data_IF_614158122537
#
_entry.id   IF_614158122537
#
_cell.length_a   1.000
_cell.length_b   1.000
_cell.length_c   1.000
_cell.angle_alpha   90.00
_cell.angle_beta   90.00
_cell.angle_gamma   90.00
#
_symmetry.space_group_name_H-M   'P 1'
#
loop_
_entity.id
_entity.type
_entity.pdbx_description
1 polymer ?
#
# COMPACT_ATOMS: atom_id res chain seq x y z
N UNK A 1 -4.61 -11.22 -21.17
CA UNK A 1 -3.11 -10.61 -21.43
C UNK A 1 -1.87 -11.98 -20.51
N UNK A 2 -0.87 -12.30 -20.80
CA UNK A 2 -0.28 -12.89 -19.60
C UNK A 2 0.81 -12.07 -18.54
N UNK A 3 1.39 -12.52 -17.33
CA UNK A 3 1.34 -11.77 -16.03
C UNK A 3 0.51 -10.64 -15.58
N UNK A 4 -1.13 -11.27 -16.41
CA UNK A 4 -1.74 -10.24 -15.11
C UNK A 4 -2.10 -10.96 -14.06
N UNK A 5 -1.84 -9.37 -12.82
CA UNK A 5 -2.58 -9.90 -11.67
C UNK A 5 -4.03 -9.78 -11.03
N UNK A 6 -3.99 -11.38 -10.55
CA UNK A 6 -5.16 -11.92 -10.67
C UNK A 6 -6.64 -10.83 -9.59
N UNK A 7 -5.47 -10.50 -8.51
CA UNK A 7 -6.21 -9.87 -7.09
C UNK A 7 -6.63 -8.38 -8.01
N UNK A 8 -6.32 -7.40 -9.24
CA UNK A 8 -6.60 -6.08 -9.67
C UNK A 8 -7.39 -6.37 -10.98
N UNK A 9 -7.19 -7.11 -11.59
CA UNK A 9 -8.14 -7.51 -12.75
C UNK A 9 -9.34 -7.54 -12.91
N UNK A 10 -10.56 -7.12 -13.23
CA UNK A 10 -11.54 -7.24 -13.50
C UNK A 10 -12.19 -8.68 -14.22
N UNK A 11 -13.15 -9.65 -14.22
CA UNK A 11 -13.57 -10.63 -14.64
C UNK A 11 -14.62 -10.01 -15.53
N UNK A 12 -14.56 -9.88 -17.16
CA UNK A 12 -15.70 -9.03 -17.64
C UNK A 12 -16.51 -10.14 -18.19
N UNK A 13 -16.42 -11.69 -18.17
CA UNK A 13 -17.11 -13.03 -19.05
C UNK A 13 -16.55 -13.09 -20.61
N UNK A 14 -16.34 -14.39 -20.26
CA UNK A 14 -16.07 -15.43 -21.22
C UNK A 14 -13.80 -15.62 -21.66
N UNK A 15 -13.33 -14.51 -20.32
CA UNK A 15 -12.04 -15.16 -19.77
C UNK A 15 -11.56 -16.66 -19.77
N UNK A 16 -10.57 -17.19 -20.73
CA UNK A 16 -10.19 -18.24 -20.26
C UNK A 16 -8.93 -17.83 -18.97
N UNK A 17 -9.25 -17.87 -17.43
CA UNK A 17 -7.89 -17.27 -16.55
C UNK A 17 -7.01 -18.92 -16.58
N UNK A 18 -6.19 -18.93 -16.98
CA UNK A 18 -4.63 -20.25 -16.34
C UNK A 18 -3.58 -19.52 -15.86
N UNK A 19 -3.20 -20.27 -14.75
CA UNK A 19 -2.08 -19.79 -14.12
C UNK A 19 -1.26 -20.12 -15.25
N UNK A 20 0.16 -18.78 -15.27
CA UNK A 20 1.25 -18.68 -15.97
C UNK A 20 2.42 -19.72 -15.84
N UNK A 21 2.79 -20.39 -14.56
CA UNK A 21 3.44 -21.29 -14.01
C UNK A 21 2.95 -22.51 -13.47
N UNK A 22 3.62 -23.43 -12.97
CA UNK A 22 3.34 -24.65 -12.27
C UNK A 22 3.70 -25.86 -13.31
N UNK A 23 4.75 -26.62 -12.63
CA UNK A 23 4.52 -27.74 -13.43
C UNK A 23 4.35 -28.93 -13.13
N UNK A 24 4.03 -29.84 -13.56
CA UNK A 24 2.88 -29.95 -14.67
C UNK A 24 1.61 -28.96 -14.56
N UNK A 25 1.54 -28.95 -13.28
CA UNK A 25 -0.01 -27.47 -12.86
C UNK A 25 0.32 -27.59 -11.57
N UNK A 26 0.26 -26.11 -11.16
CA UNK A 26 0.47 -25.28 -9.96
C UNK A 26 -0.20 -26.09 -8.92
N UNK A 27 -1.84 -26.92 -9.00
CA UNK A 27 -1.97 -27.70 -8.04
C UNK A 27 -1.06 -29.47 -7.45
N UNK A 28 -0.10 -29.58 -8.25
CA UNK A 28 0.89 -30.83 -8.18
C UNK A 28 1.85 -29.84 -8.88
N UNK A 29 2.93 -29.14 -8.34
CA UNK A 29 4.61 -28.28 -8.75
C UNK A 29 5.52 -29.56 -8.12
N UNK A 30 5.85 -30.23 -9.08
CA UNK A 30 7.10 -30.96 -9.36
C UNK A 30 8.40 -30.26 -8.59
N UNK A 31 8.17 -28.81 -9.57
CA UNK A 31 9.71 -28.17 -8.88
C UNK A 31 9.34 -27.78 -7.42
N UNK A 32 8.47 -28.19 -6.67
CA UNK A 32 8.76 -28.08 -5.14
C UNK A 32 9.33 -29.45 -4.44
N UNK A 33 9.76 -29.93 -5.37
CA UNK A 33 10.65 -31.15 -4.93
C UNK A 33 12.51 -29.98 -4.99
N UNK A 34 12.37 -28.98 -5.40
CA UNK A 34 13.60 -28.20 -5.43
C UNK A 34 13.36 -27.86 -3.76
N UNK A 35 13.19 -27.87 -3.22
CA UNK A 35 12.68 -27.26 -1.58
C UNK A 35 13.10 -27.91 -0.81
N UNK A 36 13.13 -29.39 -1.25
CA UNK A 36 14.07 -30.78 -0.38
C UNK A 36 15.78 -30.85 -0.59
N UNK A 37 16.19 -30.36 -2.11
CA UNK A 37 17.28 -29.50 -2.06
C UNK A 37 17.71 -28.18 -1.32
N UNK A 38 17.05 -27.42 -0.72
CA UNK A 38 17.31 -25.74 -0.18
C UNK A 38 18.74 -26.03 0.56
N UNK A 39 18.80 -27.02 1.32
CA UNK A 39 20.16 -26.67 1.65
C UNK A 39 21.50 -26.99 0.84
N UNK A 40 21.40 -27.44 -0.70
CA UNK A 40 22.57 -27.33 -1.53
C UNK A 40 22.45 -26.17 -2.26
N UNK A 41 21.44 -25.49 -2.45
CA UNK A 41 20.97 -24.40 -3.20
C UNK A 41 21.00 -23.43 -2.74
N UNK A 42 21.98 -23.16 -1.65
CA UNK A 42 21.52 -22.07 -1.21
C UNK A 42 22.02 -20.69 -1.81
N UNK A 43 21.76 -19.09 -1.92
CA UNK A 43 22.34 -18.11 -2.54
C UNK A 43 24.02 -18.43 -3.02
N UNK A 44 23.84 -18.57 -4.37
CA UNK A 44 25.09 -18.10 -4.60
C UNK A 44 25.94 -19.94 -5.47
N UNK A 45 24.96 -20.70 -5.19
CA UNK A 45 25.19 -22.47 -5.41
C UNK A 45 25.91 -22.49 -6.70
N UNK A 46 25.26 -21.34 -7.84
CA UNK A 46 25.52 -21.92 -9.34
C UNK A 46 26.89 -21.14 -9.67
N UNK A 47 27.03 -20.03 -8.75
CA UNK A 47 29.05 -19.57 -9.03
C UNK A 47 29.62 -21.01 -8.33
N UNK A 48 29.62 -21.78 -6.91
CA UNK A 48 30.10 -22.42 -6.82
C UNK A 48 30.38 -23.74 -7.32
N UNK A 49 29.40 -24.30 -8.05
CA UNK A 49 29.28 -25.37 -8.49
C UNK A 49 29.93 -25.00 -10.43
N UNK A 50 29.95 -23.69 -10.65
CA UNK A 50 30.04 -24.36 -11.84
C UNK A 50 31.19 -22.84 -12.25
N UNK A 51 31.79 -22.29 -11.24
CA UNK A 51 33.11 -21.40 -11.29
C UNK A 51 33.60 -22.07 -12.67
N UNK A 52 34.08 -23.14 -12.80
CA UNK A 52 35.30 -23.90 -12.93
C UNK A 52 34.91 -24.30 -14.59
N UNK A 53 33.39 -24.91 -14.91
CA UNK A 53 33.25 -24.99 -16.15
C UNK A 53 32.01 -24.49 -16.70
N UNK A 54 32.85 -23.69 -17.27
CA UNK A 54 31.47 -22.73 -18.47
C UNK A 54 30.46 -23.28 -19.58
N UNK A 55 30.73 -24.64 -19.66
CA UNK A 55 29.58 -25.08 -20.56
C UNK A 55 28.28 -25.94 -19.64
N UNK A 56 29.08 -26.24 -18.74
CA UNK A 56 28.24 -26.35 -17.67
C UNK A 56 26.91 -25.41 -16.69
N UNK A 57 27.72 -24.67 -16.77
CA UNK A 57 27.46 -23.07 -16.46
C UNK A 57 26.37 -22.79 -17.22
N UNK A 58 26.37 -22.50 -18.67
CA UNK A 58 25.78 -22.73 -19.53
C UNK A 58 23.96 -23.04 -19.77
N UNK A 59 24.37 -24.64 -19.33
CA UNK A 59 23.17 -25.53 -19.55
C UNK A 59 22.23 -25.11 -18.27
N UNK A 60 23.01 -25.39 -17.25
CA UNK A 60 22.46 -25.30 -15.86
C UNK A 60 21.94 -23.38 -15.77
N UNK A 61 22.36 -22.43 -16.49
CA UNK A 61 21.78 -21.11 -16.47
C UNK A 61 20.29 -20.93 -17.22
N UNK A 62 20.36 -21.89 -18.44
CA UNK A 62 19.03 -22.34 -19.48
C UNK A 62 17.97 -22.97 -18.35
N UNK A 63 18.47 -24.02 -17.45
CA UNK A 63 17.38 -24.55 -17.36
C UNK A 63 17.33 -23.76 -15.57
N UNK A 64 18.10 -22.92 -15.26
CA UNK A 64 17.59 -21.94 -14.02
C UNK A 64 16.29 -20.82 -14.56
N UNK A 65 16.85 -20.14 -15.61
CA UNK A 65 16.01 -19.18 -16.57
C UNK A 65 14.27 -20.12 -16.78
N UNK A 66 14.60 -20.95 -17.15
CA UNK A 66 13.40 -21.86 -17.67
C UNK A 66 12.50 -21.78 -16.24
N UNK A 67 13.45 -22.66 -15.07
CA UNK A 67 13.01 -22.75 -13.62
C UNK A 67 12.48 -21.53 -12.63
N UNK A 68 13.18 -20.72 -13.00
CA UNK A 68 12.97 -19.48 -12.45
C UNK A 68 11.66 -18.49 -13.18
N UNK A 69 10.74 -19.19 -14.29
CA UNK A 69 9.77 -18.80 -14.66
C UNK A 69 9.95 -17.27 -15.46
N UNK A 70 10.87 -16.90 -16.45
CA UNK A 70 10.19 -16.32 -17.40
C UNK A 70 9.26 -15.61 -17.61
N UNK A 71 8.47 -15.08 -17.18
CA UNK A 71 6.94 -14.60 -17.58
C UNK A 71 7.07 -14.35 -19.18
N UNK A 72 5.52 -14.57 -19.90
CA UNK A 72 5.56 -14.61 -21.38
C UNK A 72 5.06 -13.29 -21.64
N UNK A 73 5.86 -12.16 -22.79
CA UNK A 73 5.56 -11.36 -23.08
C UNK A 73 3.76 -11.17 -23.52
N UNK A 74 3.00 -9.72 -23.20
CA UNK A 74 2.16 -10.09 -23.81
C UNK A 74 2.13 -9.56 -25.58
N UNK A 75 1.14 -10.14 -26.06
CA UNK A 75 1.21 -10.21 -27.57
C UNK A 75 1.30 -8.70 -28.22
N UNK A 76 1.59 -8.54 -29.29
CA UNK A 76 1.62 -6.84 -29.70
C UNK A 76 0.20 -6.33 -29.61
N UNK A 77 -0.80 -7.22 -30.06
CA UNK A 77 -2.23 -6.34 -29.98
C UNK A 77 -2.31 -6.08 -28.79
N UNK A 78 -2.35 -6.88 -27.63
CA UNK A 78 -2.31 -6.83 -26.24
C UNK A 78 -1.42 -5.28 -25.56
N UNK A 79 0.07 -5.13 -26.37
CA UNK A 79 0.37 -3.99 -26.13
C UNK A 79 -0.43 -2.82 -26.49
N UNK A 80 -0.21 -3.20 -27.47
CA UNK A 80 -1.41 -1.41 -28.06
C UNK A 80 -2.44 -1.17 -27.84
N UNK A 81 -3.15 -2.57 -26.80
CA UNK A 81 -4.24 -1.81 -26.03
C UNK A 81 -4.47 -1.29 -24.80
N UNK A 82 -2.85 -1.83 -24.44
CA UNK A 82 -2.65 -1.01 -23.06
C UNK A 82 -2.08 0.31 -23.14
N UNK A 83 -1.50 1.08 -24.36
CA UNK A 83 -0.86 2.43 -24.80
C UNK A 83 -2.02 3.41 -24.18
N UNK A 84 -1.39 4.34 -23.59
CA UNK A 84 -1.89 5.48 -22.63
C UNK A 84 -2.68 6.29 -23.98
N UNK A 85 -4.00 6.33 -23.52
CA UNK A 85 -4.78 6.66 -24.90
C UNK A 85 -5.22 8.47 -24.94
N UNK A 86 -4.67 8.75 -23.62
CA UNK A 86 -5.09 10.56 -23.76
C UNK A 86 -3.68 10.71 -21.89
N UNK A 87 -3.58 12.32 -22.43
CA UNK A 87 -3.08 13.06 -21.39
C UNK A 87 -3.31 14.40 -21.00
N UNK A 88 -3.58 14.40 -19.91
CA UNK A 88 -4.20 15.69 -18.92
C UNK A 88 -2.93 16.34 -18.79
N UNK A 89 -3.50 17.47 -18.49
CA UNK A 89 -2.53 18.34 -17.38
C UNK A 89 -3.32 19.33 -16.35
N UNK A 90 -3.17 19.46 -14.87
CA UNK A 90 -3.30 20.38 -14.27
C UNK A 90 -2.84 21.00 -12.87
N UNK A 91 -3.34 21.91 -12.58
CA UNK A 91 -2.18 22.31 -11.52
C UNK A 91 -3.40 22.52 -10.57
N UNK A 92 -3.75 22.07 -9.40
CA UNK A 92 -4.60 21.57 -7.91
C UNK A 92 -3.98 22.54 -7.16
N UNK A 93 -4.78 23.10 -6.74
CA UNK A 93 -4.44 24.21 -5.58
C UNK A 93 -3.94 23.22 -3.80
N UNK A 94 -4.88 21.91 -3.97
CA UNK A 94 -4.40 21.14 -3.02
C UNK A 94 -4.33 19.83 -3.40
N UNK A 95 -3.49 19.10 -3.61
CA UNK A 95 -3.35 17.38 -4.12
C UNK A 95 -3.53 16.50 -2.73
N UNK A 96 -4.80 15.74 -2.60
CA UNK A 96 -4.29 14.70 -1.49
C UNK A 96 -4.25 13.11 -2.23
N UNK A 97 -3.44 12.70 -1.56
CA UNK A 97 -2.97 11.09 -2.19
C UNK A 97 -3.59 10.24 -1.31
N UNK A 98 -4.70 9.39 -1.69
CA UNK A 98 -4.81 8.72 -0.38
C UNK A 98 -6.39 8.56 -0.14
N UNK A 99 -7.26 7.87 -0.58
CA UNK A 99 -8.77 7.95 -0.24
C UNK A 99 -9.38 7.54 1.01
N UNK A 100 -8.17 6.73 2.15
CA UNK A 100 -8.83 6.52 3.14
C UNK A 100 -9.61 7.67 4.13
N UNK A 101 -9.74 7.02 5.30
CA UNK A 101 -10.81 7.99 6.57
C UNK A 101 -10.04 9.29 6.21
N UNK A 102 -8.22 9.28 6.69
CA UNK A 102 -7.33 10.60 6.64
C UNK A 102 -7.76 11.49 5.30
N UNK A 103 -7.50 11.02 4.33
CA UNK A 103 -7.39 11.79 2.90
C UNK A 103 -8.85 12.46 3.00
N UNK A 104 -9.82 11.48 3.00
CA UNK A 104 -10.95 12.11 2.96
C UNK A 104 -11.31 13.10 4.14
N UNK A 105 -11.30 13.35 5.43
CA UNK A 105 -10.84 14.09 6.49
C UNK A 105 -10.10 15.57 5.55
N UNK A 106 -8.95 15.14 5.09
CA UNK A 106 -7.89 16.29 4.92
C UNK A 106 -8.56 16.99 3.95
N UNK A 107 -9.25 16.41 2.62
CA UNK A 107 -10.08 16.97 1.37
C UNK A 107 -11.29 17.78 1.89
N UNK A 108 -12.16 17.04 3.11
CA UNK A 108 -12.96 17.93 3.47
C UNK A 108 -12.86 19.16 4.16
N UNK A 109 -11.80 18.55 4.96
CA UNK A 109 -11.28 19.92 5.87
C UNK A 109 -10.76 21.12 5.05
N UNK A 110 -10.17 20.99 3.84
CA UNK A 110 -9.57 22.24 2.96
C UNK A 110 -10.64 22.88 2.30
N UNK A 111 -11.37 21.62 1.68
CA UNK A 111 -12.60 22.26 0.84
C UNK A 111 -13.55 23.23 1.69
N UNK A 112 -14.19 22.61 2.81
CA UNK A 112 -14.55 23.84 3.81
C UNK A 112 -13.95 25.08 4.18
N UNK A 113 -12.77 25.07 3.85
CA UNK A 113 -11.74 26.18 4.12
C UNK A 113 -11.62 27.05 3.16
N UNK A 114 -12.32 26.27 1.50
CA UNK A 114 -12.64 27.33 0.27
C UNK A 114 -11.44 27.03 -0.61
N UNK A 115 -10.62 25.82 -0.63
CA UNK A 115 -9.26 25.75 -1.41
C UNK A 115 -10.08 24.53 -2.15
N UNK A 116 -9.91 24.46 -3.78
CA UNK A 116 -9.95 22.97 -4.44
C UNK A 116 -8.95 22.23 -4.47
N UNK A 117 -9.68 21.03 -3.75
CA UNK A 117 -8.82 19.80 -4.10
C UNK A 117 -8.81 19.00 -5.01
N UNK A 118 -8.07 18.56 -5.19
CA UNK A 118 -7.92 16.55 -6.22
C UNK A 118 -7.91 15.73 -5.12
N UNK A 119 -8.51 14.84 -5.01
CA UNK A 119 -8.35 13.97 -4.31
C UNK A 119 -7.67 12.31 -5.09
N UNK A 120 -6.70 11.54 -4.76
CA UNK A 120 -6.25 10.67 -5.86
C UNK A 120 -6.36 9.58 -5.02
N UNK A 121 -7.12 8.09 -5.52
CA UNK A 121 -6.99 6.79 -4.93
C UNK A 121 -7.00 5.75 -6.29
N UNK A 122 -6.27 4.77 -5.68
CA UNK A 122 -5.71 4.12 -6.51
C UNK A 122 -6.64 2.92 -7.00
N UNK A 123 -7.39 2.61 -5.82
CA UNK A 123 -8.43 1.46 -5.27
C UNK A 123 -9.89 2.27 -5.46
N UNK A 124 -10.79 1.57 -4.98
CA UNK A 124 -12.26 1.86 -4.23
C UNK A 124 -11.89 3.10 -3.71
N UNK A 125 -12.36 3.90 -3.83
CA UNK A 125 -12.53 5.67 -2.13
C UNK A 125 -13.47 5.28 -1.05
N UNK A 126 -12.66 5.12 0.10
CA UNK A 126 -12.76 4.71 1.89
C UNK A 126 -11.74 3.85 2.24
N UNK A 127 -10.72 3.39 0.75
CA UNK A 127 -9.72 2.85 1.63
C UNK A 127 -9.74 0.99 2.34
N UNK A 128 -8.77 1.44 3.50
CA UNK A 128 -9.10 0.17 4.08
C UNK A 128 -9.95 0.67 5.50
N UNK A 129 -10.49 1.85 5.33
CA UNK A 129 -11.13 1.92 6.56
C UNK A 129 -12.43 1.08 6.28
N UNK A 130 -12.72 0.80 5.34
CA UNK A 130 -14.00 -0.32 4.92
C UNK A 130 -13.84 -2.37 5.62
N UNK A 131 -12.20 -2.24 5.65
CA UNK A 131 -11.87 -3.36 5.94
C UNK A 131 -11.22 -2.82 7.42
N UNK A 132 -11.26 -2.01 8.38
CA UNK A 132 -10.19 -1.33 9.29
C UNK A 132 -11.48 -2.22 10.68
N UNK A 133 -10.85 -2.68 11.49
CA UNK A 133 -10.94 -2.99 12.79
C UNK A 133 -11.17 -2.73 13.87
N UNK A 134 -10.25 -1.42 14.30
CA UNK A 134 -9.66 -0.60 15.44
C UNK A 134 -10.56 0.43 14.82
N UNK A 135 -11.23 0.90 15.79
CA UNK A 135 -11.75 2.09 16.07
C UNK A 135 -11.26 3.35 15.57
N UNK A 136 -11.73 4.34 14.99
CA UNK A 136 -11.40 6.04 14.48
C UNK A 136 -11.72 7.13 15.21
N UNK A 137 -10.96 8.00 16.05
CA UNK A 137 -11.01 8.89 17.12
C UNK A 137 -11.19 10.10 16.02
N UNK A 138 -12.68 10.34 16.40
CA UNK A 138 -12.97 11.41 14.63
C UNK A 138 -12.41 12.36 15.75
N UNK A 139 -13.13 14.10 14.90
CA UNK A 139 -12.65 15.20 15.64
C UNK A 139 -12.89 16.04 16.89
N UNK A 140 -14.11 14.91 17.02
CA UNK A 140 -14.46 15.90 18.79
C UNK A 140 -13.45 14.83 19.87
N UNK A 141 -13.16 14.10 19.37
CA UNK A 141 -12.27 12.50 20.44
C UNK A 141 -13.32 11.59 20.73
N UNK A 142 -14.35 11.23 20.00
CA UNK A 142 -15.15 10.26 19.92
C UNK A 142 -14.69 8.79 19.15
N UNK A 143 -14.51 7.52 19.77
CA UNK A 143 -14.26 6.27 18.66
C UNK A 143 -15.90 5.91 17.97
N UNK A 144 -15.30 6.39 16.47
CA UNK A 144 -16.15 5.42 15.30
C UNK A 144 -15.59 4.73 14.81
N UNK A 145 -17.09 3.66 14.33
CA UNK A 145 -17.03 2.53 13.64
C UNK A 145 -16.19 3.17 11.79
N UNK A 146 -15.31 2.41 11.68
CA UNK A 146 -14.28 3.07 10.16
C UNK A 146 -15.39 3.08 9.66
N UNK A 147 -16.35 2.03 8.93
CA UNK A 147 -17.15 1.75 7.89
C UNK A 147 -18.04 2.80 7.76
N UNK A 148 -18.85 3.35 9.18
CA UNK A 148 -20.02 4.17 9.16
C UNK A 148 -19.37 5.73 8.64
N UNK A 149 -17.94 6.15 9.69
CA UNK A 149 -17.08 6.76 9.05
C UNK A 149 -16.69 7.05 7.51
N UNK A 150 -16.43 6.13 6.70
CA UNK A 150 -16.01 5.90 5.61
C UNK A 150 -16.69 6.78 4.62
N UNK A 151 -18.32 6.13 4.83
CA UNK A 151 -19.51 5.82 4.18
C UNK A 151 -20.07 7.28 4.31
N UNK A 152 -19.91 8.03 5.79
CA UNK A 152 -20.26 9.70 6.09
C UNK A 152 -19.52 10.64 5.42
N UNK A 153 -18.25 10.48 4.98
CA UNK A 153 -16.91 11.18 4.77
C UNK A 153 -16.77 11.11 3.41
N UNK A 154 -17.25 10.16 2.68
CA UNK A 154 -17.22 9.38 1.31
C UNK A 154 -18.74 10.44 0.48
N UNK A 155 -19.80 10.42 1.22
CA UNK A 155 -20.90 11.24 0.81
C UNK A 155 -20.60 12.77 0.93
N UNK A 156 -20.14 13.62 2.22
CA UNK A 156 -19.42 14.88 2.18
C UNK A 156 -18.62 14.97 1.02
N UNK A 157 -17.78 14.04 0.71
CA UNK A 157 -16.68 14.52 -0.14
C UNK A 157 -17.34 14.66 -1.72
N UNK A 158 -18.23 13.30 -2.02
CA UNK A 158 -18.80 13.61 -3.64
C UNK A 158 -19.94 14.76 -4.19
N UNK A 159 -20.24 15.32 -2.37
CA UNK A 159 -21.22 16.39 -2.99
C UNK A 159 -20.93 17.98 -2.74
N UNK A 160 -19.37 18.37 -2.01
CA UNK A 160 -18.88 19.25 -2.11
C UNK A 160 -18.39 19.80 -3.51
N UNK A 161 -18.58 20.99 -3.74
CA UNK A 161 -18.06 21.57 -4.48
C UNK A 161 -17.03 21.62 -5.07
N UNK A 162 -15.97 22.08 -3.94
CA UNK A 162 -14.47 22.05 -4.78
C UNK A 162 -13.94 20.70 -4.24
N UNK A 163 -14.21 19.67 -4.46
CA UNK A 163 -13.48 18.30 -4.40
C UNK A 163 -13.92 17.51 -5.93
N UNK A 164 -12.33 17.46 -6.26
CA UNK A 164 -12.61 16.63 -7.74
C UNK A 164 -12.08 15.10 -6.99
N UNK A 165 -13.11 14.13 -7.26
CA UNK A 165 -12.05 13.29 -6.68
C UNK A 165 -11.59 12.37 -7.98
N UNK A 166 -10.48 11.50 -8.09
CA UNK A 166 -10.24 11.19 -9.23
C UNK A 166 -9.43 9.65 -9.15
N UNK A 167 -9.77 8.78 -9.51
CA UNK A 167 -9.45 7.13 -9.71
C UNK A 167 -7.83 6.88 -10.08
N UNK A 168 -7.34 6.25 -9.63
CA UNK A 168 -5.74 6.50 -10.37
C UNK A 168 -4.78 6.07 -9.67
N UNK A 169 -3.39 5.47 -10.22
CA UNK A 169 -2.30 5.20 -9.73
C UNK A 169 -1.58 6.41 -9.72
N UNK A 170 -1.42 7.29 -8.70
CA UNK A 170 -0.29 8.08 -8.13
C UNK A 170 1.48 7.70 -8.22
N UNK A 171 2.13 7.80 -9.19
CA UNK A 171 3.06 6.96 -9.99
C UNK A 171 4.76 7.50 -9.08
N UNK A 172 4.53 8.69 -8.90
CA UNK A 172 5.46 9.24 -7.99
C UNK A 172 5.89 10.80 -8.08
N UNK A 173 6.61 11.35 -7.18
CA UNK A 173 6.66 12.97 -7.21
C UNK A 173 8.27 13.05 -8.31
N UNK A 174 8.41 13.72 -9.31
CA UNK A 174 9.03 14.49 -10.08
C UNK A 174 8.89 15.53 -10.60
N UNK A 175 10.24 16.85 -9.74
CA UNK A 175 10.32 18.14 -10.14
C UNK A 175 8.76 18.73 -10.23
N UNK A 176 8.22 18.74 -9.19
CA UNK A 176 6.75 19.17 -8.80
C UNK A 176 5.57 18.48 -9.82
N UNK A 177 6.11 17.54 -9.94
CA UNK A 177 4.83 17.15 -11.18
C UNK A 177 4.54 15.09 -10.39
N UNK A 178 3.23 15.17 -10.25
CA UNK A 178 2.76 13.86 -9.78
C UNK A 178 1.81 13.67 -10.85
N UNK A 179 2.63 12.38 -11.35
CA UNK A 179 1.77 11.41 -12.78
C UNK A 179 0.94 10.04 -11.94
N UNK A 180 -0.65 10.72 -12.18
CA UNK A 180 -1.38 9.74 -12.10
C UNK A 180 -1.98 9.16 -13.32
N UNK A 181 -2.25 7.59 -13.30
CA UNK A 181 -2.37 6.87 -13.98
C UNK A 181 -3.82 6.22 -14.11
N UNK A 182 -5.03 6.75 -14.75
CA UNK A 182 -6.33 6.06 -14.16
C UNK A 182 -6.16 4.98 -15.51
N UNK A 183 -6.18 3.27 -15.65
CA UNK A 183 -5.98 2.43 -16.46
C UNK A 183 -7.13 2.21 -16.65
N UNK A 184 -8.65 2.49 -16.41
CA UNK A 184 -10.28 2.59 -16.93
C UNK A 184 -10.45 3.18 -18.20
N UNK A 185 -10.00 4.82 -17.78
CA UNK A 185 -10.05 5.62 -19.07
C UNK A 185 -9.03 5.84 -20.13
N UNK A 186 -7.37 5.28 -19.31
CA UNK A 186 -6.13 5.18 -20.08
C UNK A 186 -6.10 6.54 -20.44
N UNK A 187 -6.09 7.28 -19.05
CA UNK A 187 -5.61 8.78 -18.90
C UNK A 187 -4.36 8.60 -18.07
N UNK A 188 -3.28 9.65 -18.45
CA UNK A 188 -2.41 10.09 -17.88
C UNK A 188 -2.47 11.38 -17.03
N UNK A 189 -2.89 11.80 -16.21
CA UNK A 189 -2.61 13.03 -15.72
C UNK A 189 -1.55 13.24 -15.10
N UNK A 190 -1.24 14.51 -15.36
CA UNK A 190 -0.16 15.45 -15.12
C UNK A 190 -0.24 16.63 -14.40
N UNK A 191 -0.26 16.22 -12.84
CA UNK A 191 -0.83 17.20 -11.78
C UNK A 191 0.64 18.05 -11.35
N UNK A 192 0.37 18.75 -11.19
CA UNK A 192 1.49 19.94 -10.48
C UNK A 192 1.06 21.31 -9.11
N UNK A 193 0.38 20.78 -8.09
CA UNK A 193 -0.12 20.95 -7.33
C UNK A 193 0.84 22.18 -6.68
N UNK A 194 0.04 22.94 -5.76
CA UNK A 194 0.37 24.01 -4.98
C UNK A 194 0.78 23.60 -3.70
N UNK A 195 0.16 22.38 -3.42
CA UNK A 195 0.59 21.69 -1.89
C UNK A 195 -0.32 20.42 -2.16
N UNK A 196 0.71 19.18 -0.87
CA UNK A 196 0.52 17.71 -1.18
C UNK A 196 0.00 17.65 0.39
N UNK A 197 -0.92 16.29 0.35
CA UNK A 197 -1.19 15.75 1.21
C UNK A 197 -1.15 14.77 1.07
N UNK A 198 -0.36 13.90 1.99
CA UNK A 198 0.09 12.34 1.99
C UNK A 198 -0.72 11.63 2.40
N UNK A 199 -1.65 10.81 2.19
CA UNK A 199 -2.25 9.96 3.14
C UNK A 199 -2.32 8.83 2.69
N UNK A 200 -1.47 8.18 2.07
CA UNK A 200 -1.03 6.73 1.49
C UNK A 200 -1.32 5.47 2.19
N UNK A 201 -1.19 6.06 3.62
CA UNK A 201 -1.81 4.72 4.68
C UNK A 201 -0.48 4.16 4.89
N UNK A 202 -0.87 2.76 4.85
CA UNK A 202 0.17 1.54 5.29
C UNK A 202 0.11 0.21 5.24
N UNK A 203 1.36 -0.81 4.86
CA UNK A 203 0.73 -1.63 4.54
C UNK A 203 1.22 -3.04 6.43
N UNK A 204 0.04 -4.07 5.61
CA UNK A 204 0.28 -5.33 7.34
C UNK A 204 1.72 -5.78 6.55
N UNK A 205 2.43 -6.33 7.56
CA UNK A 205 3.35 -7.36 7.00
C UNK A 205 3.42 -8.92 7.60
N UNK A 206 3.69 -9.45 6.25
CA UNK A 206 3.54 -10.58 6.99
C UNK A 206 4.74 -11.73 8.13
N UNK A 207 4.36 -12.12 8.68
CA UNK A 207 5.03 -13.05 9.30
C UNK A 207 5.85 -14.03 8.53
N UNK A 208 7.25 -13.79 8.92
CA UNK A 208 8.03 -14.73 8.09
C UNK A 208 8.95 -16.06 9.13
N UNK A 209 7.20 -16.79 8.88
CA UNK A 209 7.68 -18.69 9.37
C UNK A 209 7.70 -19.31 8.02
N UNK A 210 8.11 -20.49 8.38
CA UNK A 210 8.44 -21.40 7.03
C UNK A 210 7.14 -21.83 6.50
N UNK A 211 6.55 -21.80 5.20
CA UNK A 211 5.30 -22.43 4.88
C UNK A 211 4.34 -20.83 4.68
N UNK A 212 5.01 -20.11 5.56
CA UNK A 212 3.79 -18.33 5.02
C UNK A 212 3.73 -17.64 3.61
N UNK A 213 3.78 -18.32 2.75
CA UNK A 213 3.66 -18.71 1.06
C UNK A 213 2.98 -19.29 0.46
N UNK A 214 2.37 -20.29 1.53
CA UNK A 214 1.49 -21.38 0.88
C UNK A 214 0.33 -20.72 0.40
N UNK A 215 -0.64 -21.04 -0.44
CA UNK A 215 -2.08 -20.72 -0.78
C UNK A 215 -3.11 -20.99 0.31
N UNK A 216 -3.67 -20.04 0.82
CA UNK A 216 -4.31 -20.46 2.34
C UNK A 216 -3.59 -19.31 3.08
N UNK A 217 -3.17 -18.36 3.44
CA UNK A 217 -1.91 -17.50 4.47
C UNK A 217 -2.57 -16.07 3.33
N UNK A 218 -3.25 -15.75 4.40
CA UNK A 218 -3.32 -14.25 4.00
C UNK A 218 -3.23 -13.38 5.00
N UNK A 219 -2.78 -11.86 4.48
CA UNK A 219 -2.82 -10.77 6.03
C UNK A 219 -3.87 -10.43 5.82
N UNK A 220 -4.79 -9.87 7.26
CA UNK A 220 -6.22 -10.14 7.50
C UNK A 220 -7.00 -9.12 7.42
N UNK A 221 -6.17 -8.00 6.64
CA UNK A 221 -6.91 -6.73 5.46
C UNK A 221 -7.55 -7.53 4.28
N UNK A 222 -6.56 -8.25 3.56
CA UNK A 222 -6.45 -9.17 2.30
C UNK A 222 -7.74 -10.00 2.67
N UNK A 223 -8.34 -11.27 3.77
CA UNK A 223 -8.77 -12.12 4.12
C UNK A 223 -10.50 -11.30 4.22
N UNK A 224 -10.13 -9.73 5.37
CA UNK A 224 -11.56 -9.25 5.62
C UNK A 224 -11.74 -8.29 3.77
N UNK A 225 -11.38 -8.39 2.87
CA UNK A 225 -11.55 -7.67 2.11
C UNK A 225 -12.22 -8.39 1.84
N UNK A 226 -11.86 -9.67 0.98
CA UNK A 226 -12.80 -10.98 0.59
C UNK A 226 -14.16 -11.04 1.02
N UNK A 227 -14.14 -11.06 2.31
CA UNK A 227 -15.29 -11.45 3.44
C UNK A 227 -16.00 -10.52 3.41
N UNK A 228 -15.71 -9.27 3.25
CA UNK A 228 -16.75 -8.02 3.73
C UNK A 228 -17.22 -7.40 2.12
N UNK A 229 -15.77 -7.19 1.67
CA UNK A 229 -16.12 -6.41 0.28
C UNK A 229 -16.66 -7.04 -0.75
N UNK A 230 -15.94 -8.28 -1.16
CA UNK A 230 -16.19 -9.04 -2.40
C UNK A 230 -17.52 -10.54 -2.02
N UNK A 231 -17.65 -10.19 -0.74
CA UNK A 231 -19.11 -11.16 -0.28
C UNK A 231 -18.04 -12.69 -0.46
N UNK A 232 -16.85 -12.91 -0.37
CA UNK A 232 -16.09 -14.73 -0.99
C UNK A 232 -15.79 -15.06 0.31
N UNK A 233 -15.89 -16.22 0.75
CA UNK A 233 -15.06 -16.45 2.00
C UNK A 233 -13.79 -16.67 1.77
N UNK A 234 -12.52 -16.58 2.51
CA UNK A 234 -11.45 -16.74 2.33
C UNK A 234 -11.00 -18.12 2.53
N UNK A 235 -12.14 -18.80 3.54
CA UNK A 235 -11.90 -20.00 3.82
C UNK A 235 -13.22 -20.89 4.43
N UNK A 236 -12.80 -22.21 4.78
CA UNK A 236 -14.01 -22.82 5.79
C UNK A 236 -13.66 -22.79 7.12
N UNK A 237 -12.33 -22.77 7.53
CA UNK A 237 -11.61 -22.90 9.03
C UNK A 237 -10.52 -22.18 8.76
N UNK A 238 -10.65 -21.02 9.90
CA UNK A 238 -9.56 -20.03 9.94
C UNK A 238 -8.35 -20.66 11.15
N UNK A 239 -7.28 -20.28 11.57
CA UNK A 239 -6.55 -19.32 12.70
C UNK A 239 -6.52 -18.44 12.35
N UNK A 240 -6.54 -17.03 13.36
CA UNK A 240 -6.04 -16.02 13.02
C UNK A 240 -4.97 -15.80 13.76
N UNK A 241 -3.52 -15.10 13.31
CA UNK A 241 -2.35 -14.86 14.47
C UNK A 241 -2.45 -13.81 14.31
N UNK A 242 -2.22 -13.01 15.24
CA UNK A 242 -2.42 -11.69 15.79
C UNK A 242 -1.60 -11.53 16.97
N UNK A 243 -1.29 -10.14 17.31
CA UNK A 243 -0.80 -9.91 19.26
C UNK A 243 -1.84 -8.75 19.44
N UNK A 244 -2.35 -8.09 18.06
CA UNK A 244 -3.64 -7.10 18.36
C UNK A 244 -4.49 -7.34 17.31
N UNK A 245 -5.74 -7.09 17.43
CA UNK A 245 -6.95 -7.11 16.66
C UNK A 245 -7.43 -8.38 16.69
N UNK A 246 -6.78 -9.69 17.32
CA UNK A 246 -7.42 -11.19 17.01
C UNK A 246 -8.66 -11.55 17.22
N UNK A 247 -9.49 -10.96 17.91
CA UNK A 247 -10.43 -11.19 18.06
C UNK A 247 -11.58 -10.11 17.41
N UNK A 248 -11.29 -9.09 16.92
CA UNK A 248 -11.85 -7.94 16.28
C UNK A 248 -11.88 -8.65 14.66
N UNK A 249 -10.97 -9.19 14.09
CA UNK A 249 -10.70 -9.98 12.96
C UNK A 249 -11.50 -11.22 13.26
N UNK A 250 -11.44 -12.11 13.87
CA UNK A 250 -12.04 -13.31 14.35
C UNK A 250 -13.71 -12.94 14.07
N UNK A 251 -14.17 -12.21 14.79
CA UNK A 251 -15.39 -12.01 14.74
C UNK A 251 -15.99 -11.43 13.36
N UNK A 252 -15.30 -10.74 12.56
CA UNK A 252 -15.57 -10.43 11.05
C UNK A 252 -15.86 -11.66 10.31
N UNK A 253 -14.48 -12.43 10.11
CA UNK A 253 -14.76 -13.72 9.92
C UNK A 253 -15.84 -15.21 10.17
N UNK A 254 -16.28 -14.91 11.40
CA UNK A 254 -17.54 -15.35 11.81
C UNK A 254 -18.32 -15.13 11.09
N UNK A 255 -18.71 -13.88 11.29
CA UNK A 255 -20.50 -12.86 10.83
C UNK A 255 -20.23 -13.25 9.00
N UNK A 256 -19.30 -13.50 8.48
CA UNK A 256 -19.07 -14.29 7.25
C UNK A 256 -19.06 -15.56 7.08
N UNK A 257 -19.75 -16.91 7.91
CA UNK A 257 -19.52 -18.06 8.05
C UNK A 257 -18.03 -18.66 8.12
N UNK A 258 -16.91 -18.20 8.49
CA UNK A 258 -15.74 -18.64 8.32
C UNK A 258 -15.61 -19.09 10.06
N UNK A 259 -15.27 -20.69 9.91
CA UNK A 259 -15.09 -21.38 11.58
C UNK A 259 -13.72 -20.65 12.02
N UNK A 260 -13.47 -19.85 13.10
CA UNK A 260 -12.54 -19.77 13.83
C UNK A 260 -11.92 -20.80 15.07
N UNK A 261 -10.78 -21.44 14.13
CA UNK A 261 -10.35 -22.62 15.13
C UNK A 261 -9.88 -22.16 16.35
N UNK A 262 -8.84 -21.22 16.14
CA UNK A 262 -8.53 -20.48 17.25
C UNK A 262 -7.42 -19.35 17.15
N UNK A 263 -7.23 -18.40 18.33
CA UNK A 263 -6.80 -17.29 17.87
C UNK A 263 -5.25 -17.08 18.05
N UNK A 264 -4.30 -16.90 17.66
CA UNK A 264 -2.71 -17.65 18.38
C UNK A 264 -1.80 -16.28 18.42
N UNK A 265 -0.94 -16.16 19.37
CA UNK A 265 0.18 -14.76 19.66
C UNK A 265 1.02 -15.09 18.13
N UNK A 266 0.95 -13.85 17.67
CA UNK A 266 2.53 -14.21 16.54
C UNK A 266 3.74 -15.11 16.97
N UNK A 267 4.32 -14.49 18.39
CA UNK A 267 5.26 -15.01 19.13
C UNK A 267 5.22 -16.77 18.89
N UNK A 268 3.94 -17.38 19.12
CA UNK A 268 3.22 -18.70 18.83
C UNK A 268 3.51 -19.78 17.69
N UNK A 269 2.98 -18.70 16.60
CA UNK A 269 3.13 -19.16 15.39
C UNK A 269 5.18 -19.79 14.98
N UNK A 270 4.68 -21.20 14.76
CA UNK A 270 6.21 -21.75 14.09
C UNK A 270 6.52 -22.07 12.90
N UNK A 271 5.10 -22.82 12.31
CA UNK A 271 5.25 -22.79 10.77
C UNK A 271 3.80 -23.24 10.30
N UNK A 272 3.08 -22.65 9.48
CA UNK A 272 2.30 -23.20 8.59
C UNK A 272 2.40 -24.46 7.78
N UNK A 273 1.96 -25.61 7.92
CA UNK A 273 1.35 -27.13 7.48
C UNK A 273 0.69 -26.96 6.64
N UNK A 274 1.53 -27.73 5.49
CA UNK A 274 0.79 -27.81 3.78
C UNK A 274 2.22 -28.07 3.13
N UNK A 275 1.38 -28.68 2.12
CA UNK A 275 2.04 -29.17 0.85
C UNK A 275 1.58 -27.96 -0.68
N UNK A 276 0.17 -28.09 -1.03
CA UNK A 276 -0.09 -27.55 -2.41
C UNK A 276 -0.86 -26.31 -1.64
N UNK A 277 -1.38 -26.23 -0.15
CA UNK A 277 -1.84 -25.06 0.42
C UNK A 277 -1.61 -25.03 2.27
N UNK A 278 -2.47 -24.22 2.47
CA UNK A 278 -2.46 -24.49 4.18
C UNK A 278 -3.70 -25.24 4.71
N UNK A 279 -2.80 -26.29 5.62
CA UNK A 279 -3.78 -27.26 6.03
C UNK A 279 -3.54 -27.11 7.69
N UNK A 280 -3.31 -26.21 7.71
CA UNK A 280 -3.04 -25.57 8.98
C UNK A 280 -1.67 -25.06 10.28
N UNK A 281 -1.60 -24.67 10.91
CA UNK A 281 -0.15 -24.16 12.07
C UNK A 281 0.08 -25.30 13.14
N UNK A 282 1.47 -25.06 13.12
CA UNK A 282 2.19 -25.90 14.11
C UNK A 282 2.46 -24.55 15.00
N UNK A 283 2.10 -24.75 16.48
CA UNK A 283 2.37 -23.46 17.60
C UNK A 283 3.49 -23.85 19.06
N UNK A 284 3.42 -23.29 19.48
CA UNK A 284 4.29 -23.66 20.77
C UNK A 284 3.80 -23.76 21.99
N UNK A 285 2.47 -23.38 21.97
CA UNK A 285 1.51 -23.45 22.68
C UNK A 285 0.56 -24.94 23.00
N UNK A 286 -0.46 -25.12 23.70
CA UNK A 286 -1.03 -26.31 23.59
C UNK A 286 -2.59 -25.72 23.11
N UNK A 287 -3.17 -26.25 21.83
CA UNK A 287 -3.03 -27.89 20.94
C UNK A 287 -1.72 -26.86 20.35
N UNK A 288 -0.44 -27.84 20.29
CA UNK A 288 0.70 -27.52 18.99
C UNK A 288 -0.04 -27.68 17.88
N UNK A 289 -0.58 -28.38 17.53
CA UNK A 289 -1.16 -28.25 16.21
C UNK A 289 -2.41 -27.68 16.12
N UNK A 290 -2.52 -27.15 15.28
CA UNK A 290 -4.45 -26.68 14.83
C UNK A 290 -4.84 -26.85 13.42
N UNK A 291 -5.70 -27.74 12.80
CA UNK A 291 -6.25 -27.87 11.50
C UNK A 291 -6.63 -26.60 11.04
N UNK A 292 -6.54 -26.15 9.62
CA UNK A 292 -7.12 -24.80 9.02
C UNK A 292 -6.79 -24.80 7.88
N UNK A 293 -7.83 -24.16 6.97
CA UNK A 293 -7.43 -24.06 5.25
C UNK A 293 -7.02 -22.51 5.18
N UNK A 294 -7.69 -21.70 6.23
CA UNK A 294 -7.09 -20.21 6.27
C UNK A 294 -6.21 -19.83 7.24
N UNK A 295 -5.08 -19.32 6.91
CA UNK A 295 -4.46 -18.78 8.25
C UNK A 295 -4.25 -16.93 8.08
N UNK A 296 -4.83 -16.17 9.06
CA UNK A 296 -4.76 -15.01 8.48
C UNK A 296 -4.07 -14.27 9.75
N UNK A 297 -3.32 -13.38 9.07
CA UNK A 297 -2.12 -13.29 9.43
C UNK A 297 -2.38 -11.29 9.84
N UNK A 298 -3.03 -11.18 11.23
CA UNK A 298 -2.98 -9.65 11.30
C UNK A 298 -1.25 -9.02 12.04
N UNK A 299 -0.42 -9.14 11.18
CA UNK A 299 1.01 -8.57 11.55
C UNK A 299 1.01 -7.05 11.80
N UNK A 300 1.76 -6.55 12.22
CA UNK A 300 2.68 -5.21 12.56
C UNK A 300 2.09 -4.28 10.99
N UNK A 301 1.92 -3.18 11.41
CA UNK A 301 2.14 -2.56 9.89
C UNK A 301 3.30 -1.74 9.44
N UNK A 302 3.56 -1.08 8.45
CA UNK A 302 4.46 -0.65 7.86
C UNK A 302 3.95 0.73 7.19
N UNK A 303 4.25 2.44 7.61
CA UNK A 303 4.24 3.31 6.88
C UNK A 303 3.83 3.14 5.26
N UNK A 304 3.18 3.67 4.20
CA UNK A 304 3.37 3.54 2.65
C UNK A 304 4.00 5.08 2.78
N UNK A 305 5.43 4.58 2.57
CA UNK A 305 6.76 5.50 2.68
C UNK A 305 7.46 5.85 1.63
N UNK A 306 6.61 5.54 0.05
CA UNK A 306 7.04 5.63 -1.41
C UNK A 306 7.20 6.86 -2.08
N UNK A 307 6.35 7.40 -1.76
CA UNK A 307 6.05 9.11 -2.29
C UNK A 307 7.05 9.92 -1.42
N UNK A 308 6.81 9.35 -0.05
CA UNK A 308 7.52 10.41 0.99
C UNK A 308 9.27 10.08 0.83
N UNK A 309 9.52 9.24 0.53
CA UNK A 309 10.71 8.85 -0.82
C UNK A 309 11.42 9.60 -1.61
N UNK A 310 10.00 9.72 -2.26
CA UNK A 310 10.61 10.41 -3.62
C UNK A 310 10.75 11.92 -3.57
N UNK A 311 10.20 12.51 -2.70
CA UNK A 311 10.18 13.83 -1.78
C UNK A 311 11.55 13.94 -1.65
N UNK A 312 11.73 13.07 -0.23
CA UNK A 312 13.04 13.72 0.49
C UNK A 312 14.10 13.38 -0.81
N UNK A 313 14.11 12.67 -1.59
CA UNK A 313 15.20 11.71 -2.71
C UNK A 313 15.45 13.16 -3.53
N UNK A 314 14.64 13.66 -3.76
CA UNK A 314 14.31 15.06 -5.39
C UNK A 314 15.04 16.25 -4.71
N UNK A 315 15.50 16.19 -2.83
CA UNK A 315 15.45 17.11 -2.18
C UNK A 315 17.29 16.50 -1.57
N UNK A 316 18.27 15.47 -1.79
CA UNK A 316 19.01 15.66 -0.99
C UNK A 316 19.99 15.23 -2.16
N UNK A 317 19.54 14.42 -3.14
CA UNK A 317 20.60 14.28 -3.68
C UNK A 317 21.57 13.01 -3.86
N UNK A 318 21.63 12.94 -2.38
CA UNK A 318 22.64 11.09 -1.94
C UNK A 318 21.20 9.97 -1.23
N UNK A 319 22.28 8.85 -1.26
CA UNK A 319 21.62 7.90 -0.74
C UNK A 319 21.86 7.23 0.65
N UNK A 320 21.87 8.55 1.89
CA UNK A 320 21.89 8.90 2.71
C UNK A 320 20.41 9.18 3.40
N UNK A 321 19.06 8.45 4.31
CA UNK A 321 17.54 8.01 4.69
C UNK A 321 18.19 9.41 6.09
N UNK A 322 18.57 10.58 5.80
CA UNK A 322 18.46 11.64 6.48
C UNK A 322 17.27 12.30 6.71
N UNK A 323 16.51 11.69 8.26
CA UNK A 323 15.27 12.25 8.64
C UNK A 323 15.41 13.78 8.55
N UNK A 324 15.09 14.69 7.71
CA UNK A 324 15.36 15.66 7.78
C UNK A 324 14.15 16.59 8.31
N UNK A 325 14.95 17.51 9.04
CA UNK A 325 14.05 19.22 9.75
C UNK A 325 13.84 19.97 8.72
N UNK A 326 12.98 19.50 7.79
CA UNK A 326 12.59 20.64 6.44
C UNK A 326 13.58 21.84 5.83
N UNK A 327 12.94 22.52 4.92
CA UNK A 327 12.00 22.30 3.78
C UNK A 327 12.64 22.81 2.37
N UNK A 328 11.95 22.34 1.02
CA UNK A 328 11.23 22.82 -0.19
C UNK A 328 11.22 22.35 -1.50
N UNK A 329 9.84 21.34 -1.27
CA UNK A 329 10.06 20.78 -2.56
C UNK A 329 9.17 21.83 -3.66
N UNK A 330 9.25 22.88 -3.61
CA UNK A 330 8.17 23.39 -4.84
C UNK A 330 6.45 23.48 -4.54
N UNK A 331 6.09 22.82 -3.74
CA UNK A 331 4.45 22.46 -2.90
C UNK A 331 4.60 22.12 -1.57
N UNK A 332 3.73 22.56 -1.03
CA UNK A 332 4.10 22.41 0.46
C UNK A 332 3.34 21.39 0.95
N UNK A 333 4.19 20.17 1.47
CA UNK A 333 3.81 18.68 1.99
C UNK A 333 3.08 18.88 3.53
N UNK A 334 2.01 17.78 3.18
CA UNK A 334 1.83 17.15 4.89
C UNK A 334 1.63 15.77 4.72
N UNK A 335 1.98 15.04 5.35
CA UNK A 335 1.97 13.36 5.85
C UNK A 335 0.49 13.29 6.70
N UNK A 336 -0.41 12.39 6.86
CA UNK A 336 -1.39 12.20 7.88
C UNK A 336 -1.63 10.84 7.63
N UNK A 337 -2.37 10.36 8.80
CA UNK A 337 -2.61 9.19 8.95
C UNK A 337 -1.81 7.96 8.99
N UNK A 338 -2.40 6.71 9.24
CA UNK A 338 -1.02 5.52 9.11
C UNK A 338 -0.26 5.52 8.29
N UNK A 339 0.17 7.04 7.78
CA UNK A 339 1.67 7.24 6.33
C UNK A 339 2.44 8.08 7.53
N UNK A 340 2.27 8.74 8.18
CA UNK A 340 3.17 9.05 9.45
C UNK A 340 3.93 8.18 10.58
N UNK A 341 3.31 7.15 10.46
CA UNK A 341 4.01 5.84 10.91
C UNK A 341 3.17 5.71 12.13
N UNK A 342 2.17 6.50 12.50
CA UNK A 342 1.46 6.36 14.10
C UNK A 342 0.27 4.89 13.95
N UNK A 343 0.33 4.57 15.33
CA UNK A 343 -0.64 2.78 15.23
C UNK A 343 -2.16 3.83 15.39
N UNK A 344 -2.29 4.98 16.36
CA UNK A 344 -2.93 6.20 16.44
C UNK A 344 -3.16 6.89 16.37
N UNK A 345 -3.92 8.37 15.40
CA UNK A 345 -4.03 9.99 15.43
C UNK A 345 -5.93 9.61 14.88
N UNK A 346 -5.64 11.17 15.69
CA UNK A 346 -6.90 11.57 15.91
C UNK A 346 -7.42 12.20 14.35
N UNK A 347 -8.29 12.63 14.10
CA UNK A 347 -8.76 13.21 13.31
C UNK A 347 -8.44 14.93 13.16
N UNK A 348 -8.41 15.39 13.99
CA UNK A 348 -8.19 16.68 14.66
C UNK A 348 -6.78 16.94 14.06
N UNK A 349 -5.67 15.69 14.18
CA UNK A 349 -4.34 16.00 13.94
C UNK A 349 -4.25 16.37 12.06
N UNK A 350 -5.22 15.29 11.53
CA UNK A 350 -5.39 15.53 10.03
C UNK A 350 -6.11 16.77 9.37
N UNK A 351 -6.73 17.20 9.87
CA UNK A 351 -7.56 17.70 9.62
C UNK A 351 -6.60 19.54 9.74
N UNK A 352 -5.97 19.24 10.84
CA UNK A 352 -4.91 20.70 11.19
C UNK A 352 -3.91 20.56 9.98
N UNK A 353 -3.50 19.48 9.70
CA UNK A 353 -2.08 19.44 8.92
C UNK A 353 -1.93 19.84 7.52
N UNK A 354 -3.56 19.60 7.04
CA UNK A 354 -4.58 19.82 5.74
C UNK A 354 -4.70 21.27 6.25
N UNK A 355 -5.02 22.30 6.24
CA UNK A 355 -5.45 23.15 6.87
C UNK A 355 -3.86 23.99 6.88
N UNK A 356 -3.06 23.91 7.12
CA UNK A 356 -1.67 24.15 7.83
C UNK A 356 -0.81 24.07 6.34
N UNK A 357 -1.28 23.37 5.15
CA UNK A 357 -0.48 23.19 4.25
C UNK A 357 -1.53 23.83 2.55
N UNK A 358 -3.03 24.05 3.31
CA UNK A 358 -3.72 24.71 2.40
C UNK A 358 -3.60 25.98 2.48
N UNK A 359 -3.41 26.71 3.27
CA UNK A 359 -3.23 28.34 3.42
C UNK A 359 -2.28 28.71 2.69
N UNK A 360 -2.56 29.20 1.16
CA UNK A 360 -1.64 30.10 0.32
C UNK A 360 -0.89 30.98 1.51
N UNK A 361 0.44 30.78 1.20
CA UNK A 361 1.57 31.84 2.35
C UNK A 361 1.20 33.46 2.08
N UNK A 362 0.52 34.00 2.74
CA UNK A 362 -0.47 35.43 2.29
C UNK A 362 0.29 36.06 3.47
N UNK A 363 1.87 36.23 3.98
CA UNK A 363 2.41 37.32 4.72
C UNK A 363 3.93 37.71 3.95
N UNK A 364 3.81 38.64 2.96
CA UNK A 364 5.26 39.09 2.20
C UNK A 364 6.46 38.94 2.96
N UNK A 365 7.08 38.08 2.22
CA UNK A 365 8.49 38.04 2.67
C UNK A 365 9.70 39.62 2.51
N UNK A 366 8.63 40.26 2.39
CA UNK A 366 9.26 42.31 2.19
C UNK A 366 9.42 42.59 3.30
N UNK A 367 8.98 41.82 4.41
CA UNK A 367 9.72 42.53 6.52
C UNK A 367 10.68 42.70 6.41
N UNK A 368 11.46 41.76 5.94
CA UNK A 368 12.89 41.13 6.55
C UNK A 368 13.94 42.41 5.61
N UNK A 369 13.78 42.99 4.46
CA UNK A 369 14.86 43.35 3.78
C UNK A 369 14.97 44.37 4.23
N UNK A 370 14.07 45.11 4.76
CA UNK A 370 14.00 46.34 5.36
C UNK A 370 14.75 47.06 6.74
N UNK A 371 14.68 45.98 7.48
CA UNK A 371 15.27 45.70 9.08
C UNK A 371 17.08 45.83 8.89
N UNK A 372 17.99 45.36 7.47
CA UNK A 372 18.83 45.10 7.70
C UNK A 372 19.51 46.30 6.72
N UNK A 373 19.12 46.90 6.54
CA UNK A 373 19.20 48.29 5.75
C UNK A 373 19.89 49.69 6.55
N UNK A 374 18.92 49.96 7.80
CA UNK A 374 19.81 50.73 8.61
C UNK A 374 20.80 50.30 9.95
N UNK A 375 20.91 49.26 9.88
CA UNK A 375 22.08 48.33 10.88
C UNK A 375 23.94 48.68 10.17
N UNK A 376 23.69 49.00 9.16
CA UNK A 376 25.17 49.11 8.51
C UNK A 376 25.77 50.39 7.53
N UNK A 377 24.78 51.80 8.83
CA UNK A 377 25.63 53.32 8.71
C UNK A 377 26.03 53.83 9.80
N UNK A 378 25.94 53.35 10.59
CA UNK A 378 26.51 53.65 12.68
C UNK A 378 27.12 53.10 12.97
N UNK A 379 28.41 52.95 12.22
CA UNK A 379 30.01 52.39 13.08
C UNK A 379 31.23 52.90 12.23
N UNK A 380 31.28 53.74 12.02
CA UNK A 380 32.87 54.64 11.90
C UNK A 380 32.74 56.10 12.19
N UNK A 381 33.37 56.21 13.38
CA UNK A 381 33.89 56.69 13.98
C UNK A 381 34.58 56.80 15.47
N UNK A 382 35.33 57.43 15.64
CA UNK A 382 36.42 57.42 16.76
C UNK A 382 37.29 56.43 17.18
#
# INVERSE_FOLDING_TARGET
MPATTSCTAPVRGGEQVRREQGLPAASFDLLRAADLMRPMLRAGFQFRLFARQPRLSKIAGRLLAVLAGGGRRPSAEAAQRAVVARVETAQPRLLVIGGGVSGLTAALAAADAGTEVTLVDQEMIGGRGRVRTEAVVDERGAERSPGELVDELLRAARAHARIHLLQGLALGWIDGLVPVVDERSRTRFELRPDALVLATGGYEVPLMVPGHDLPGVMLADGALRLADIELVRPGRRAVVVADARGEAVAERLRRRGVTVAAIVPSAQLRRVTGWSRATGVRTTGSPSRIRADLVCVAGPRRPAEELLLHLAYAESGSHELVRSDRPDPGARVAVVGSATGEVSYSLADVRFAALAVAEPSGVGHDGRRAASREEKTSTTSE
#
